data_IF_004293574715
#
_entry.id   IF_004293574715
#
_cell.length_a   1.000
_cell.length_b   1.000
_cell.length_c   1.000
_cell.angle_alpha   90.00
_cell.angle_beta   90.00
_cell.angle_gamma   90.00
#
_symmetry.space_group_name_H-M   'P 1'
#
loop_
_entity.id
_entity.type
_entity.pdbx_description
1 polymer ?
#
# COMPACT_ATOMS: atom_id res chain seq x y z
N UNK A 1 -9.76 -19.66 5.76
CA UNK A 1 -8.86 -19.44 6.08
C UNK A 1 -8.67 -17.81 6.27
N UNK A 2 -8.67 -17.30 7.41
CA UNK A 2 -8.82 -15.81 7.70
C UNK A 2 -7.07 -15.59 7.29
N UNK A 3 -7.25 -14.60 6.72
CA UNK A 3 -6.08 -13.98 6.40
C UNK A 3 -4.79 -13.36 7.59
N UNK A 4 -3.56 -13.68 7.13
CA UNK A 4 -2.63 -13.40 8.00
C UNK A 4 -2.41 -11.50 7.90
N UNK A 5 -2.43 -10.84 8.44
CA UNK A 5 -2.58 -9.37 8.56
C UNK A 5 -1.49 -8.67 9.76
N UNK A 6 -1.44 -7.61 10.08
CA UNK A 6 -0.34 -6.85 10.86
C UNK A 6 -1.42 -6.77 12.00
N UNK A 7 -2.48 -6.90 11.80
CA UNK A 7 -3.21 -6.14 13.01
C UNK A 7 -3.29 -7.87 14.07
N UNK A 8 -3.68 -8.63 12.80
CA UNK A 8 -3.91 -10.12 13.85
C UNK A 8 -2.49 -10.45 14.20
N UNK A 9 -1.07 -10.48 13.84
CA UNK A 9 -0.06 -10.01 14.01
C UNK A 9 -0.07 -9.61 15.68
N UNK A 10 0.07 -8.55 15.46
CA UNK A 10 -0.26 -6.94 16.48
C UNK A 10 -1.17 -7.94 17.57
N UNK A 11 -2.77 -7.86 17.60
CA UNK A 11 -3.23 -8.86 18.83
C UNK A 11 -2.84 -10.05 19.50
N UNK A 12 -1.81 -10.91 18.66
CA UNK A 12 -1.39 -12.20 18.86
C UNK A 12 -0.12 -11.56 19.58
N UNK A 13 0.92 -10.43 19.50
CA UNK A 13 2.25 -10.77 20.12
C UNK A 13 1.57 -9.95 21.42
N UNK A 14 0.46 -9.21 21.43
CA UNK A 14 -0.21 -8.17 22.76
C UNK A 14 -0.91 -9.00 23.54
N UNK A 15 -1.31 -10.28 23.40
CA UNK A 15 -2.19 -11.18 23.71
C UNK A 15 -1.13 -11.85 24.59
N UNK A 16 0.18 -12.75 24.39
CA UNK A 16 1.52 -13.10 24.60
C UNK A 16 1.84 -12.27 26.04
N UNK A 17 2.27 -11.05 25.05
CA UNK A 17 2.90 -9.89 26.04
C UNK A 17 1.47 -10.07 27.79
N UNK A 18 0.40 -10.24 27.82
CA UNK A 18 -0.45 -10.18 28.47
C UNK A 18 -0.88 -11.58 29.28
N UNK A 19 0.25 -12.08 28.96
CA UNK A 19 0.62 -13.71 29.84
C UNK A 19 -0.29 -14.74 29.90
N UNK A 20 -1.27 -14.86 28.40
CA UNK A 20 -2.44 -15.64 28.10
C UNK A 20 -2.01 -16.77 27.11
N UNK A 21 -2.50 -18.22 28.18
CA UNK A 21 -1.32 -19.23 27.73
C UNK A 21 -2.27 -19.92 25.97
N UNK A 22 -0.69 -19.96 25.28
CA UNK A 22 -0.95 -20.96 23.76
C UNK A 22 -2.54 -21.48 23.77
N UNK A 23 -2.99 -21.31 22.92
CA UNK A 23 -4.05 -22.30 22.67
C UNK A 23 -3.57 -23.57 21.47
N UNK A 24 -4.21 -24.24 21.34
CA UNK A 24 -3.70 -26.15 20.70
C UNK A 24 -4.57 -25.36 19.38
N UNK A 25 -3.93 -24.55 19.10
CA UNK A 25 -5.09 -24.18 17.76
C UNK A 25 -4.04 -23.86 16.64
N UNK A 26 -4.40 -25.00 14.98
CA UNK A 26 -2.75 -24.91 14.48
C UNK A 26 -3.22 -23.28 13.90
N UNK A 27 -3.99 -22.16 14.09
CA UNK A 27 -3.79 -20.84 13.34
C UNK A 27 -2.69 -20.31 14.76
N UNK A 28 -2.48 -20.34 16.13
CA UNK A 28 -2.02 -19.52 17.12
C UNK A 28 -0.43 -20.26 16.70
N UNK A 29 -0.43 -21.67 16.07
CA UNK A 29 0.64 -22.36 15.76
C UNK A 29 1.55 -21.24 14.85
N UNK A 30 0.68 -21.52 13.67
CA UNK A 30 1.30 -19.74 12.95
C UNK A 30 1.80 -19.30 13.09
N UNK A 31 1.42 -18.18 13.61
CA UNK A 31 1.06 -16.75 14.58
C UNK A 31 2.62 -16.89 15.10
N UNK A 32 2.38 -17.90 15.84
CA UNK A 32 3.48 -17.86 16.77
C UNK A 32 4.82 -18.15 16.12
N UNK A 33 5.25 -19.20 14.67
CA UNK A 33 5.86 -19.39 14.30
C UNK A 33 6.37 -18.24 13.52
N UNK A 34 5.74 -17.28 12.68
CA UNK A 34 5.92 -15.92 12.35
C UNK A 34 6.49 -15.13 13.71
N UNK A 35 5.74 -14.83 14.33
CA UNK A 35 6.30 -14.11 15.61
C UNK A 35 7.76 -14.43 16.16
N UNK A 36 8.08 -16.00 16.38
CA UNK A 36 9.28 -16.46 16.54
C UNK A 36 10.68 -16.14 15.36
N UNK A 37 9.79 -16.12 14.02
CA UNK A 37 10.86 -16.04 13.21
C UNK A 37 11.29 -14.48 12.80
N UNK A 38 10.44 -13.50 12.93
CA UNK A 38 10.76 -11.82 13.10
C UNK A 38 11.21 -11.51 14.77
N UNK A 39 11.66 -12.71 15.33
CA UNK A 39 12.08 -12.40 16.76
C UNK A 39 11.46 -11.56 17.46
N UNK A 40 9.90 -11.56 17.65
CA UNK A 40 9.03 -10.37 18.19
C UNK A 40 9.20 -11.23 20.04
N UNK A 41 8.86 -12.61 20.02
CA UNK A 41 8.57 -13.45 20.97
C UNK A 41 9.64 -14.24 20.93
N UNK A 42 10.71 -14.93 21.96
CA UNK A 42 11.29 -16.07 21.95
C UNK A 42 10.53 -17.40 22.05
N UNK A 43 11.49 -18.04 22.13
CA UNK A 43 11.41 -19.81 22.10
C UNK A 43 10.56 -20.39 23.75
N UNK A 44 10.41 -19.47 24.66
CA UNK A 44 9.90 -19.03 26.08
C UNK A 44 8.55 -18.64 25.84
N UNK A 45 8.16 -18.30 24.68
CA UNK A 45 6.93 -17.41 24.70
C UNK A 45 6.59 -16.35 25.16
N UNK A 46 8.02 -15.52 25.59
CA UNK A 46 8.44 -14.32 25.89
C UNK A 46 8.19 -13.39 25.18
N UNK A 47 7.93 -12.13 25.03
CA UNK A 47 7.71 -11.17 24.18
C UNK A 47 9.64 -10.38 24.30
N UNK A 48 9.87 -10.62 23.39
CA UNK A 48 11.28 -9.77 23.07
C UNK A 48 11.27 -8.10 22.86
N UNK A 49 12.47 -7.36 23.78
CA UNK A 49 12.73 -5.96 22.70
C UNK A 49 12.11 -5.56 21.48
N UNK A 50 12.68 -6.19 20.66
CA UNK A 50 11.81 -6.47 19.43
C UNK A 50 10.69 -6.38 19.01
N UNK A 51 10.45 -7.54 19.76
CA UNK A 51 8.71 -7.29 19.55
C UNK A 51 8.26 -6.39 20.93
N UNK A 52 8.68 -5.73 21.42
CA UNK A 52 8.24 -4.40 22.15
C UNK A 52 7.98 -3.18 21.55
N UNK A 53 9.14 -3.20 20.82
CA UNK A 53 9.46 -2.15 19.09
C UNK A 53 8.04 -1.70 18.49
N UNK A 54 7.72 -3.22 18.45
CA UNK A 54 6.72 -3.88 17.49
C UNK A 54 5.33 -2.96 17.83
N UNK A 55 5.12 -3.78 18.71
CA UNK A 55 4.20 -3.25 19.32
C UNK A 55 3.71 -1.35 19.75
N UNK A 56 4.55 -1.03 20.21
CA UNK A 56 5.04 0.51 20.06
C UNK A 56 5.18 1.03 18.43
N UNK A 57 5.62 0.94 18.16
CA UNK A 57 5.45 0.91 16.28
C UNK A 57 4.06 0.50 16.12
N UNK A 58 3.63 0.20 16.05
CA UNK A 58 1.97 -0.07 15.70
C UNK A 58 1.00 0.73 16.33
N UNK A 59 1.34 0.52 17.81
CA UNK A 59 -0.28 1.76 18.92
C UNK A 59 0.22 2.62 18.38
N UNK A 60 1.23 3.00 17.93
CA UNK A 60 1.96 5.25 17.48
C UNK A 60 1.28 4.97 15.98
N UNK A 61 1.06 3.98 15.08
CA UNK A 61 1.30 4.53 13.75
C UNK A 61 2.48 4.76 12.94
N UNK A 62 3.87 4.29 13.75
CA UNK A 62 5.39 4.11 13.36
C UNK A 62 5.18 3.22 12.46
N UNK A 63 4.79 3.46 11.01
CA UNK A 63 4.93 3.07 9.57
C UNK A 63 6.66 2.68 9.51
N UNK A 64 7.28 3.54 9.57
CA UNK A 64 8.80 3.64 9.28
C UNK A 64 9.74 2.51 10.28
N UNK A 65 9.73 2.95 11.57
CA UNK A 65 9.93 1.62 12.50
C UNK A 65 9.22 0.20 12.00
N UNK A 66 7.85 0.45 11.90
CA UNK A 66 7.84 -1.16 11.08
C UNK A 66 8.22 -2.13 10.05
N UNK A 67 8.36 -1.02 9.32
CA UNK A 67 8.87 -1.12 7.70
C UNK A 67 9.91 -1.77 8.14
N UNK A 68 11.10 -1.09 9.09
CA UNK A 68 12.50 -1.57 9.01
C UNK A 68 12.40 -2.52 9.65
N UNK A 69 11.52 -3.40 10.76
CA UNK A 69 11.27 -4.40 11.50
C UNK A 69 11.34 -5.65 10.84
N UNK A 70 10.36 -5.07 9.33
CA UNK A 70 10.32 -6.50 8.72
C UNK A 70 11.31 -6.31 7.82
N UNK A 71 11.97 -5.48 7.32
CA UNK A 71 12.89 -5.88 6.29
C UNK A 71 14.06 -6.14 6.64
N UNK A 72 14.39 -6.32 8.29
CA UNK A 72 15.90 -6.76 8.79
C UNK A 72 15.27 -8.35 9.32
N UNK A 73 14.10 -8.48 9.72
CA UNK A 73 13.10 -9.78 10.28
C UNK A 73 12.98 -10.78 9.40
N UNK A 74 11.99 -10.34 8.36
CA UNK A 74 11.83 -11.09 7.52
C UNK A 74 12.03 -11.44 5.56
N UNK A 75 12.73 -12.38 5.43
CA UNK A 75 13.44 -12.39 4.27
C UNK A 75 12.50 -12.26 2.99
N UNK A 76 11.26 -12.96 3.08
CA UNK A 76 10.19 -12.52 1.94
C UNK A 76 9.58 -11.20 1.72
N UNK A 77 9.84 -10.40 2.91
CA UNK A 77 9.62 -8.63 2.69
C UNK A 77 10.31 -8.14 2.19
N UNK A 78 11.71 -8.42 2.48
CA UNK A 78 13.20 -7.45 1.95
C UNK A 78 12.81 -7.96 0.77
N UNK A 79 13.21 -8.94 -0.02
CA UNK A 79 12.91 -9.05 -1.20
C UNK A 79 11.85 -8.81 -2.23
N UNK A 80 10.58 -9.01 -2.07
CA UNK A 80 9.98 -8.70 -2.72
C UNK A 80 10.02 -6.82 -2.72
N UNK A 81 9.91 -6.64 -1.34
CA UNK A 81 10.45 -4.85 -1.36
C UNK A 81 10.97 -4.51 -2.17
N UNK A 82 12.95 -4.99 -2.09
CA UNK A 82 13.37 -4.67 -3.04
C UNK A 82 12.95 -4.88 -4.38
N UNK A 83 12.01 -5.71 -4.81
CA UNK A 83 12.05 -5.99 -6.22
C UNK A 83 10.80 -4.85 -6.48
N UNK A 84 9.75 -4.40 -5.99
CA UNK A 84 8.75 -3.19 -5.80
C UNK A 84 9.84 -2.23 -5.86
N UNK A 85 10.56 -1.46 -5.47
CA UNK A 85 11.35 -0.47 -5.72
C UNK A 85 11.63 -0.24 -6.63
N UNK A 86 12.28 -1.55 -7.53
CA UNK A 86 12.93 -1.41 -9.05
C UNK A 86 12.06 -1.76 -10.09
N UNK A 87 10.65 -1.53 -9.56
CA UNK A 87 9.32 -1.59 -10.35
C UNK A 87 9.02 -2.33 -10.85
N UNK A 88 9.25 -3.99 -10.35
CA UNK A 88 8.51 -5.14 -10.58
C UNK A 88 7.36 -5.07 -9.61
N UNK A 89 6.28 -4.94 -10.27
CA UNK A 89 4.83 -4.95 -9.41
C UNK A 89 3.85 -6.21 -9.84
N UNK A 90 4.06 -6.93 -10.43
CA UNK A 90 3.20 -7.83 -10.89
C UNK A 90 3.67 -9.17 -10.31
N UNK A 91 2.50 -9.70 -9.58
CA UNK A 91 2.66 -11.03 -8.41
C UNK A 91 3.28 -11.93 -9.42
N UNK A 92 2.84 -11.98 -10.22
CA UNK A 92 3.66 -13.59 -11.33
C UNK A 92 5.11 -12.89 -11.28
N UNK A 93 5.13 -12.26 -11.44
CA UNK A 93 6.70 -12.10 -11.62
C UNK A 93 7.51 -11.47 -10.98
N UNK A 94 6.82 -11.36 -9.58
CA UNK A 94 7.64 -11.28 -8.31
C UNK A 94 7.29 -12.76 -7.72
N UNK A 95 6.84 -13.60 -8.02
CA UNK A 95 6.59 -14.95 -7.58
C UNK A 95 7.91 -15.89 -9.14
N UNK A 96 8.24 -15.57 -9.82
CA UNK A 96 8.97 -15.96 -11.38
C UNK A 96 10.48 -15.46 -9.99
N UNK A 97 10.55 -14.56 -9.84
CA UNK A 97 12.01 -13.70 -9.37
C UNK A 97 12.21 -14.12 -8.29
N UNK A 98 11.74 -13.90 -7.49
CA UNK A 98 11.74 -14.60 -6.01
C UNK A 98 11.91 -15.88 -6.02
N UNK A 99 11.04 -16.80 -6.67
CA UNK A 99 10.99 -18.07 -6.12
C UNK A 99 9.81 -18.64 -5.16
N UNK A 100 9.03 -17.46 -4.49
CA UNK A 100 7.83 -17.55 -3.59
C UNK A 100 7.28 -18.22 -4.08
N UNK A 101 6.14 -18.83 -3.78
CA UNK A 101 4.48 -18.98 -4.10
C UNK A 101 3.83 -17.84 -4.31
N UNK A 102 2.99 -18.25 -4.72
CA UNK A 102 1.78 -17.25 -5.16
C UNK A 102 1.18 -16.52 -3.57
N UNK A 103 0.60 -17.65 -2.56
CA UNK A 103 0.36 -16.85 -1.07
C UNK A 103 1.34 -16.19 -0.55
N UNK A 104 2.43 -16.64 -0.31
CA UNK A 104 3.74 -15.69 0.51
C UNK A 104 3.84 -14.45 -0.57
N UNK A 105 3.66 -14.27 -1.31
CA UNK A 105 3.76 -12.71 -2.56
C UNK A 105 2.61 -12.05 -1.98
N UNK A 106 1.58 -13.03 -2.15
CA UNK A 106 0.26 -11.96 -1.62
C UNK A 106 0.41 -11.58 -0.41
N UNK A 107 0.50 -12.48 0.74
CA UNK A 107 0.74 -11.90 2.44
C UNK A 107 1.81 -10.92 2.29
N UNK A 108 3.32 -10.95 1.69
CA UNK A 108 3.60 -9.70 1.83
C UNK A 108 3.42 -8.74 1.15
N UNK A 109 3.27 -8.32 0.03
CA UNK A 109 2.18 -7.05 -0.54
C UNK A 109 1.32 -6.77 0.25
N UNK A 110 0.06 -7.42 0.60
CA UNK A 110 -0.80 -7.30 1.98
C UNK A 110 -0.15 -5.78 3.20
N UNK A 111 1.11 -6.96 3.75
CA UNK A 111 2.09 -6.44 4.79
C UNK A 111 2.87 -4.87 4.49
N UNK A 112 3.67 -5.00 3.14
CA UNK A 112 3.63 -3.48 2.86
C UNK A 112 2.93 -2.61 2.74
N UNK A 113 1.44 -2.57 2.41
CA UNK A 113 0.15 -1.91 1.76
C UNK A 113 -0.16 -1.57 3.25
N UNK A 114 -0.28 -2.49 4.06
CA UNK A 114 -0.57 -2.02 5.49
C UNK A 114 -0.27 -1.33 6.41
N UNK A 115 1.30 -1.16 6.45
CA UNK A 115 2.74 -0.55 7.03
C UNK A 115 2.74 0.64 6.66
N UNK A 116 2.53 0.21 4.82
CA UNK A 116 2.49 2.07 4.35
C UNK A 116 0.98 2.82 4.62
N UNK A 117 -0.05 1.98 4.83
CA UNK A 117 -1.33 3.19 5.28
C UNK A 117 -1.82 3.61 6.40
N UNK A 118 -0.44 3.48 7.52
CA UNK A 118 -0.16 3.26 8.93
C UNK A 118 0.51 5.01 8.59
N UNK A 119 1.47 5.08 7.62
CA UNK A 119 2.09 6.46 7.30
C UNK A 119 1.21 7.45 7.11
N UNK A 120 1.43 8.48 7.83
CA UNK A 120 0.62 9.90 7.85
C UNK A 120 1.39 10.51 6.59
N UNK A 121 2.44 10.00 6.38
CA UNK A 121 3.66 10.56 5.03
C UNK A 121 4.14 9.49 4.65
N UNK A 122 3.74 8.84 3.56
CA UNK A 122 3.77 8.10 3.16
C UNK A 122 5.30 8.45 2.26
N UNK A 123 6.43 8.13 2.35
CA UNK A 123 7.26 8.54 1.66
C UNK A 123 7.00 7.99 -0.09
N UNK A 124 6.45 8.98 -1.03
CA UNK A 124 6.50 8.39 -1.77
C UNK A 124 7.45 8.10 -3.27
N UNK A 125 8.19 7.11 -3.25
CA UNK A 125 9.17 7.17 -3.89
C UNK A 125 9.61 7.63 -5.30
N UNK A 126 10.42 8.56 -5.79
CA UNK A 126 10.65 9.36 -6.87
C UNK A 126 10.19 8.62 -7.96
N UNK A 127 10.94 7.24 -8.15
CA UNK A 127 10.76 6.47 -9.61
C UNK A 127 9.53 5.92 -9.49
N UNK A 128 8.70 5.69 -8.17
CA UNK A 128 7.25 5.48 -8.48
C UNK A 128 6.98 6.52 -8.65
N UNK A 129 7.13 7.30 -8.76
CA UNK A 129 6.10 8.77 -8.70
C UNK A 129 6.63 9.10 -10.20
N UNK A 130 7.31 8.97 -11.13
CA UNK A 130 7.81 8.70 -12.27
C UNK A 130 6.92 8.24 -12.77
N UNK A 131 7.51 7.11 -12.79
CA UNK A 131 6.25 5.82 -13.44
C UNK A 131 4.91 5.99 -13.46
N UNK A 132 4.79 6.18 -11.98
CA UNK A 132 3.35 7.14 -12.15
C UNK A 132 2.56 8.05 -12.93
N UNK A 133 3.21 9.46 -12.91
CA UNK A 133 2.95 10.39 -13.94
C UNK A 133 3.00 10.73 -15.23
N UNK A 134 4.25 9.63 -16.04
CA UNK A 134 4.29 9.07 -17.43
C UNK A 134 2.56 8.20 -17.82
N UNK A 135 2.72 7.15 -16.86
CA UNK A 135 1.43 6.53 -17.31
C UNK A 135 0.19 7.22 -17.10
N UNK A 136 0.11 8.30 -16.21
CA UNK A 136 -1.26 9.06 -15.87
C UNK A 136 -1.25 9.87 -16.90
N UNK A 137 -0.36 10.37 -17.86
CA UNK A 137 -0.39 11.37 -18.70
C UNK A 137 -0.92 10.75 -19.81
N UNK A 138 -0.24 9.38 -20.09
CA UNK A 138 -0.38 8.60 -21.39
C UNK A 138 -1.89 7.92 -21.57
N UNK A 139 -2.35 7.48 -20.69
CA UNK A 139 -3.84 7.24 -20.08
C UNK A 139 -4.51 8.46 -20.18
N UNK A 140 -4.85 9.64 -19.67
CA UNK A 140 -5.52 10.71 -19.78
C UNK A 140 -5.04 11.32 -21.18
N UNK A 141 -3.81 11.87 -22.10
CA UNK A 141 -3.60 11.48 -23.09
C UNK A 141 -5.01 10.61 -23.92
N UNK A 142 -4.69 9.47 -24.37
CA UNK A 142 -5.96 8.59 -24.79
C UNK A 142 -7.26 9.05 -24.12
N UNK A 143 -7.59 8.82 -23.32
CA UNK A 143 -9.21 9.52 -22.96
C UNK A 143 -9.38 10.35 -23.12
N UNK A 144 -8.68 11.73 -23.46
CA UNK A 144 -9.09 12.61 -23.43
C UNK A 144 -9.23 12.91 -25.11
N UNK A 145 -8.95 12.14 -26.48
CA UNK A 145 -8.72 12.34 -27.54
C UNK A 145 -10.31 11.91 -27.78
N UNK A 146 -10.39 10.22 -27.34
CA UNK A 146 -11.91 9.92 -27.31
C UNK A 146 -13.03 10.85 -26.97
N UNK A 147 -12.84 11.76 -26.41
CA UNK A 147 -13.79 12.80 -25.80
C UNK A 147 -14.71 13.91 -26.56
N UNK A 148 -15.44 14.77 -26.65
CA UNK A 148 -15.01 16.11 -27.35
C UNK A 148 -14.55 17.02 -26.03
N UNK A 149 -14.52 16.79 -25.04
CA UNK A 149 -14.45 17.13 -23.76
C UNK A 149 -12.65 17.33 -23.11
N UNK A 150 -12.47 17.92 -22.05
CA UNK A 150 -10.78 17.48 -22.51
C UNK A 150 -11.20 16.93 -20.71
N UNK A 151 -12.22 16.71 -20.17
CA UNK A 151 -12.59 16.66 -18.88
C UNK A 151 -12.51 15.03 -18.60
N UNK A 152 -11.72 14.52 -18.32
CA UNK A 152 -11.81 12.86 -17.93
C UNK A 152 -12.17 12.56 -16.13
N UNK A 153 -12.82 11.50 -16.00
CA UNK A 153 -13.37 10.97 -15.04
C UNK A 153 -12.06 10.86 -14.17
N UNK A 154 -12.01 10.84 -12.78
CA UNK A 154 -10.67 11.03 -12.28
C UNK A 154 -10.51 9.00 -12.13
N UNK A 155 -11.58 8.51 -11.44
CA UNK A 155 -11.77 6.89 -11.13
C UNK A 155 -11.53 6.25 -12.20
N UNK A 156 -12.16 6.56 -13.49
CA UNK A 156 -11.46 5.77 -14.60
C UNK A 156 -10.29 5.89 -15.24
N UNK A 157 -9.69 7.46 -14.92
CA UNK A 157 -8.01 7.11 -15.41
C UNK A 157 -7.35 6.92 -13.71
N UNK A 158 -7.48 5.88 -12.76
CA UNK A 158 -6.65 5.62 -11.92
C UNK A 158 -6.92 4.35 -12.24
N UNK A 159 -8.39 3.73 -12.17
CA UNK A 159 -8.15 2.30 -12.71
C UNK A 159 -7.52 1.89 -13.81
N UNK A 160 -7.47 2.95 -14.92
CA UNK A 160 -6.63 2.37 -15.91
C UNK A 160 -4.81 2.13 -15.63
N UNK A 161 -4.63 3.46 -14.58
CA UNK A 161 -3.25 3.80 -14.30
C UNK A 161 -2.92 2.54 -13.14
N UNK A 162 -3.70 1.97 -12.44
CA UNK A 162 -3.92 1.05 -11.40
C UNK A 162 -3.81 -0.17 -12.47
N UNK A 163 -4.14 -0.50 -13.27
CA UNK A 163 -4.14 -1.47 -13.99
C UNK A 163 -2.93 -1.60 -14.61
N UNK A 164 -2.06 -0.72 -14.89
CA UNK A 164 -1.02 -0.89 -15.27
C UNK A 164 0.08 -1.20 -14.39
N UNK A 165 0.30 -0.12 -13.22
CA UNK A 165 1.00 -0.14 -12.48
C UNK A 165 1.11 -1.38 -11.30
N UNK A 166 0.03 -1.80 -11.20
CA UNK A 166 -0.93 -3.02 -10.26
C UNK A 166 -0.72 -2.36 -8.59
N UNK A 167 -0.52 -0.99 -8.16
CA UNK A 167 -0.73 -0.14 -7.17
C UNK A 167 -2.23 -0.29 -6.27
N UNK A 168 -1.65 0.21 -4.95
CA UNK A 168 -3.10 -0.41 -4.68
C UNK A 168 -4.00 1.42 -4.71
N UNK A 169 -5.15 1.20 -4.31
CA UNK A 169 -6.27 2.46 -4.52
C UNK A 169 -5.74 3.65 -3.86
N UNK A 170 -5.20 3.42 -2.46
CA UNK A 170 -4.24 4.67 -1.62
C UNK A 170 -3.68 4.79 -2.41
N UNK A 171 -2.46 4.05 -2.39
CA UNK A 171 -1.38 4.38 -2.56
C UNK A 171 -1.49 5.57 -4.00
N UNK A 172 -2.52 5.33 -5.07
CA UNK A 172 -2.96 5.87 -6.24
C UNK A 172 -3.40 6.74 -5.61
N UNK A 173 -4.12 7.15 -5.11
CA UNK A 173 -5.06 8.93 -4.60
C UNK A 173 -3.88 9.55 -3.69
N UNK A 174 -2.81 9.08 -2.62
CA UNK A 174 -1.54 9.62 -2.74
C UNK A 174 -0.65 10.36 -4.07
N UNK A 175 -0.09 9.32 -4.49
CA UNK A 175 0.45 9.42 -6.07
C UNK A 175 -0.53 10.39 -7.19
N UNK A 176 -1.35 10.23 -6.61
CA UNK A 176 -2.45 11.76 -7.73
C UNK A 176 -2.63 13.04 -6.98
N UNK A 177 -2.35 13.05 -5.54
CA UNK A 177 -2.56 14.69 -4.95
C UNK A 177 -0.80 14.87 -4.89
N UNK A 178 -0.22 14.17 -4.74
CA UNK A 178 1.22 14.46 -5.17
C UNK A 178 1.04 15.23 -6.60
N UNK A 179 1.05 14.32 -7.29
CA UNK A 179 0.97 14.59 -8.73
C UNK A 179 -0.05 16.17 -9.42
N UNK A 180 -1.35 16.57 -8.46
CA UNK A 180 -1.65 17.41 -8.12
C UNK A 180 -0.69 18.69 -7.85
N UNK A 181 -0.08 18.42 -6.94
CA UNK A 181 0.24 19.01 -6.32
C UNK A 181 1.67 20.32 -7.32
N UNK A 182 2.41 19.04 -7.92
CA UNK A 182 3.51 19.17 -9.02
C UNK A 182 2.85 19.48 -10.12
N UNK A 183 1.85 19.55 -10.58
CA UNK A 183 1.44 20.00 -11.68
C UNK A 183 -0.03 21.21 -11.30
N UNK A 184 0.38 21.83 -10.29
CA UNK A 184 -0.75 22.56 -9.59
C UNK A 184 -1.50 23.54 -10.80
N UNK A 185 -0.47 24.34 -12.04
CA UNK A 185 -0.47 25.30 -12.66
C UNK A 185 -1.48 24.86 -14.00
N UNK A 186 -1.01 23.92 -14.12
CA UNK A 186 -1.51 23.04 -15.29
C UNK A 186 -3.06 21.69 -14.98
N UNK A 187 -3.07 21.49 -13.85
CA UNK A 187 -4.45 20.29 -13.60
C UNK A 187 -5.56 21.55 -12.93
N UNK A 188 -6.51 21.11 -13.49
CA UNK A 188 -8.00 21.22 -13.30
C UNK A 188 -8.71 20.43 -12.74
N UNK A 189 -9.21 20.57 -11.21
CA UNK A 189 -10.29 19.18 -10.98
C UNK A 189 -11.27 19.78 -10.80
N UNK A 190 -12.93 19.08 -10.99
CA UNK A 190 -14.19 20.11 -10.86
C UNK A 190 -14.79 18.48 -9.89
N UNK A 191 -15.57 19.06 -9.40
CA UNK A 191 -17.02 18.46 -8.96
C UNK A 191 -18.49 18.43 -10.40
N UNK A 192 -19.08 17.54 -10.02
CA UNK A 192 -20.35 17.41 -10.70
C UNK A 192 -21.03 18.36 -10.04
N UNK A 193 -21.72 19.20 -10.93
CA UNK A 193 -22.98 19.81 -10.10
C UNK A 193 -23.80 19.10 -9.82
N UNK A 194 -24.70 18.57 -9.52
CA UNK A 194 -26.21 17.76 -9.14
C UNK A 194 -26.19 16.31 -9.54
N UNK A 195 -24.47 15.84 -8.78
CA UNK A 195 -24.57 14.39 -8.90
C UNK A 195 -24.24 14.34 -7.07
N UNK A 196 -25.54 13.42 -6.61
CA UNK A 196 -25.64 12.64 -5.56
C UNK A 196 -24.12 12.52 -5.60
N UNK A 197 -22.90 13.08 -4.73
CA UNK A 197 -21.79 12.28 -4.76
C UNK A 197 -21.39 10.72 -4.25
N UNK A 198 -21.56 9.90 -5.11
CA UNK A 198 -22.35 8.13 -4.78
C UNK A 198 -19.86 7.81 -5.18
N UNK A 199 -19.93 6.51 -5.61
CA UNK A 199 -19.18 6.08 -5.57
C UNK A 199 -18.23 6.27 -6.46
N UNK A 200 -18.36 7.36 -7.71
CA UNK A 200 -17.40 7.77 -8.22
C UNK A 200 -16.62 8.86 -8.24
N UNK A 201 -16.80 9.67 -6.80
CA UNK A 201 -16.28 11.07 -6.86
C UNK A 201 -14.67 10.35 -5.80
N UNK A 202 -13.20 10.93 -6.43
CA UNK A 202 -12.28 11.03 -5.49
C UNK A 202 -12.21 12.07 -4.56
N UNK A 203 -11.64 11.45 -3.70
CA UNK A 203 -11.13 12.68 -2.41
C UNK A 203 -9.40 12.69 -3.00
N UNK A 204 -9.20 14.16 -2.84
CA UNK A 204 -7.97 14.84 -3.39
C UNK A 204 -7.35 16.12 -2.46
N UNK A 205 -6.96 16.08 -1.06
CA UNK A 205 -6.47 17.07 -0.01
C UNK A 205 -7.91 17.37 0.78
N UNK A 206 -8.86 16.37 1.20
CA UNK A 206 -9.63 16.15 1.36
C UNK A 206 -11.23 16.97 0.72
N UNK A 207 -10.71 17.13 -0.35
CA UNK A 207 -12.25 17.54 -0.99
C UNK A 207 -12.69 16.72 -2.07
N UNK A 208 -13.28 16.35 -2.52
CA UNK A 208 -14.10 15.32 -3.25
C UNK A 208 -14.41 15.86 -4.71
N UNK A 209 -14.10 15.39 -5.78
CA UNK A 209 -13.42 15.51 -7.04
C UNK A 209 -14.03 14.48 -7.94
N UNK A 210 -14.64 14.65 -9.27
CA UNK A 210 -15.24 13.90 -10.52
C UNK A 210 -14.15 13.58 -11.65
N UNK A 211 -14.11 14.73 -11.92
CA UNK A 211 -13.25 15.45 -13.13
C UNK A 211 -11.46 15.84 -12.91
N UNK A 212 -10.87 15.79 -13.77
CA UNK A 212 -9.99 15.92 -13.81
C UNK A 212 -9.59 16.72 -15.50
N UNK A 213 -8.97 17.79 -15.75
CA UNK A 213 -8.22 18.36 -17.14
C UNK A 213 -7.07 18.44 -16.72
N UNK A 214 -5.97 17.80 -17.46
CA UNK A 214 -4.69 18.48 -17.39
C UNK A 214 -4.72 18.95 -18.82
N UNK A 215 -3.34 20.30 -18.70
CA UNK A 215 -3.70 20.92 -19.72
C UNK A 215 -1.47 20.97 -19.65
N UNK A 216 -1.45 19.81 -21.41
CA UNK A 216 -0.41 19.32 -21.77
C UNK A 216 0.44 20.03 -21.81
N UNK A 217 0.35 21.49 -22.25
CA UNK A 217 1.40 22.42 -23.19
C UNK A 217 1.02 21.55 -24.80
N UNK A 218 0.44 22.74 -25.53
CA UNK A 218 0.53 22.42 -27.07
C UNK A 218 2.11 22.80 -27.53
#
# INVERSE_FOLDING_TARGET
MRPFTLNTLYEFVNTIRSGIAPVNDARFKELLRVAVDLGFIDGNYTITGRGLEFLRAFENGNSELLHKLFMDGLEPYRRIYELLTKGVTKPGELVRLTGYNAVVVDLVLRLISEIESLSRDSIINESLYEAFEKALLEKYRGLSRRRWSKYVQIRQLLDEVRGELYIPNRLAGKLLEEFVRRWRDRVVLTGAPGAELGNDSVEVFGKKYVYIMINMGD
#
